data_IF_869562575832
#
_entry.id   IF_869562575832
#
_cell.length_a   1.000
_cell.length_b   1.000
_cell.length_c   1.000
_cell.angle_alpha   90.00
_cell.angle_beta   90.00
_cell.angle_gamma   90.00
#
_symmetry.space_group_name_H-M   'P 1'
#
loop_
_entity.id
_entity.type
_entity.pdbx_description
1 polymer ?
2 polymer ?
3 non-polymer ?
4 water ?
#
# COMPACT_ATOMS: atom_id res chain seq x y z
N UNK A 7 -5.37 -14.43 -9.22
CA UNK A 7 -5.76 -13.22 -8.45
C UNK A 7 -6.61 -12.24 -9.28
N UNK A 8 -7.88 -12.23 -8.94
CA UNK A 8 -8.86 -11.35 -9.54
C UNK A 8 -8.50 -9.85 -9.50
N UNK A 9 -8.09 -9.39 -8.31
CA UNK A 9 -7.78 -7.99 -8.09
C UNK A 9 -6.59 -7.58 -8.94
N UNK A 10 -5.56 -8.41 -8.93
CA UNK A 10 -4.36 -8.13 -9.71
C UNK A 10 -4.63 -8.18 -11.19
N UNK A 11 -5.46 -9.10 -11.64
CA UNK A 11 -5.74 -9.18 -13.12
C UNK A 11 -6.55 -7.98 -13.54
N UNK A 12 -7.53 -7.58 -12.73
CA UNK A 12 -8.25 -6.32 -13.04
C UNK A 12 -7.27 -5.19 -13.07
N UNK A 13 -6.41 -5.10 -12.05
CA UNK A 13 -5.44 -3.96 -12.00
C UNK A 13 -4.51 -3.96 -13.22
N UNK A 14 -4.10 -5.14 -13.67
CA UNK A 14 -3.23 -5.20 -14.87
C UNK A 14 -3.93 -4.64 -16.12
N UNK A 15 -5.20 -5.01 -16.32
CA UNK A 15 -6.00 -4.48 -17.43
C UNK A 15 -6.22 -2.99 -17.33
N UNK A 16 -6.48 -2.49 -16.12
CA UNK A 16 -6.68 -1.06 -15.92
C UNK A 16 -5.42 -0.28 -16.33
N UNK A 17 -4.26 -0.82 -15.98
CA UNK A 17 -3.00 -0.12 -16.23
C UNK A 17 -2.59 -0.30 -17.70
N UNK A 18 -2.79 -1.49 -18.24
CA UNK A 18 -2.58 -1.69 -19.71
C UNK A 18 -3.46 -0.70 -20.47
N UNK A 19 -4.71 -0.62 -20.06
CA UNK A 19 -5.61 0.32 -20.68
C UNK A 19 -5.17 1.77 -20.56
N UNK A 20 -4.83 2.25 -19.35
CA UNK A 20 -4.50 3.67 -19.27
C UNK A 20 -3.20 3.97 -20.05
N UNK A 21 -2.20 3.07 -19.96
CA UNK A 21 -0.93 3.30 -20.67
C UNK A 21 -1.13 3.29 -22.20
N UNK A 22 -2.05 2.47 -22.65
CA UNK A 22 -2.28 2.33 -24.09
C UNK A 22 -2.79 3.65 -24.69
N UNK A 23 -3.44 4.48 -23.88
CA UNK A 23 -4.00 5.77 -24.32
C UNK A 23 -2.94 6.87 -24.42
N UNK A 24 -1.72 6.52 -24.02
CA UNK A 24 -0.56 7.43 -24.02
C UNK A 24 -0.95 8.80 -23.51
N UNK A 25 -1.37 8.87 -22.24
CA UNK A 25 -2.01 10.02 -21.65
C UNK A 25 -1.17 11.28 -21.58
N UNK A 26 0.16 11.18 -21.59
CA UNK A 26 1.03 12.37 -21.58
C UNK A 26 1.38 12.91 -22.97
N UNK A 27 1.01 12.18 -24.03
CA UNK A 27 1.24 12.66 -25.40
C UNK A 27 -0.01 13.28 -25.99
N UNK A 28 -0.28 14.52 -25.60
CA UNK A 28 -1.51 15.18 -26.03
C UNK A 28 -1.24 16.67 -26.27
N UNK A 29 -2.15 17.30 -27.00
CA UNK A 29 -2.02 18.73 -27.16
C UNK A 29 -2.47 19.42 -25.89
N UNK A 30 -3.54 18.89 -25.29
CA UNK A 30 -4.05 19.45 -24.06
C UNK A 30 -4.13 18.33 -23.03
N UNK A 31 -3.32 18.46 -21.98
CA UNK A 31 -3.37 17.58 -20.84
C UNK A 31 -4.12 18.32 -19.71
N UNK A 32 -5.24 17.78 -19.26
CA UNK A 32 -5.94 18.37 -18.11
C UNK A 32 -6.16 17.34 -17.01
N UNK A 33 -5.03 16.96 -16.42
CA UNK A 33 -4.95 16.03 -15.32
C UNK A 33 -5.98 16.28 -14.19
N UNK A 34 -6.16 17.56 -13.80
CA UNK A 34 -7.10 17.89 -12.70
C UNK A 34 -8.57 17.50 -12.94
N UNK A 35 -8.92 17.32 -14.21
CA UNK A 35 -10.27 16.87 -14.61
C UNK A 35 -10.48 15.35 -14.30
N UNK A 36 -9.38 14.60 -14.20
CA UNK A 36 -9.39 13.17 -13.88
C UNK A 36 -9.37 12.91 -12.36
N UNK A 37 -9.20 13.98 -11.55
CA UNK A 37 -9.19 13.89 -10.07
C UNK A 37 -10.58 13.56 -9.56
N UNK A 38 -10.65 12.59 -8.64
CA UNK A 38 -11.91 12.20 -8.04
C UNK A 38 -11.71 11.90 -6.54
N UNK A 39 -12.14 12.83 -5.65
CA UNK A 39 -12.06 12.55 -4.21
C UNK A 39 -13.00 11.46 -3.65
N UNK A 40 -14.01 11.02 -4.38
CA UNK A 40 -14.77 9.85 -3.94
C UNK A 40 -13.90 8.60 -4.03
N UNK A 41 -12.74 8.69 -4.68
CA UNK A 41 -11.90 7.52 -4.92
C UNK A 41 -10.75 7.37 -3.95
N UNK A 42 -10.61 8.33 -3.03
CA UNK A 42 -9.51 8.33 -2.08
C UNK A 42 -9.52 6.97 -1.34
N UNK A 43 -8.38 6.30 -1.20
CA UNK A 43 -8.40 5.02 -0.47
C UNK A 43 -8.75 5.10 1.00
N UNK A 44 -9.22 3.96 1.51
CA UNK A 44 -9.44 3.79 2.90
C UNK A 44 -8.10 3.53 3.64
N UNK A 45 -7.17 2.84 2.99
CA UNK A 45 -5.94 2.45 3.65
C UNK A 45 -4.72 2.56 2.77
N UNK A 46 -3.58 2.90 3.35
CA UNK A 46 -2.29 2.83 2.63
C UNK A 46 -1.26 2.57 3.68
N UNK A 47 -0.04 2.21 3.27
CA UNK A 47 1.08 1.90 4.19
C UNK A 47 1.75 3.23 4.46
N UNK A 48 1.77 3.59 5.73
CA UNK A 48 2.26 4.83 6.26
C UNK A 48 3.77 4.86 6.59
N UNK A 49 4.23 3.75 7.13
CA UNK A 49 5.61 3.57 7.59
C UNK A 49 5.94 2.11 7.31
N UNK A 50 7.19 1.76 7.01
CA UNK A 50 7.58 0.31 6.91
C UNK A 50 8.99 0.11 7.38
N UNK A 51 9.29 -1.12 7.82
CA UNK A 51 10.64 -1.48 8.31
C UNK A 51 10.99 -2.89 7.78
N UNK A 52 11.96 -2.96 6.88
CA UNK A 52 12.41 -4.24 6.32
C UNK A 52 13.54 -4.83 7.17
N UNK A 53 13.20 -5.80 8.02
CA UNK A 53 14.20 -6.50 8.83
C UNK A 53 14.13 -7.94 8.41
N UNK A 54 14.07 -8.17 7.10
CA UNK A 54 13.83 -9.52 6.65
C UNK A 54 15.10 -10.37 6.81
N UNK A 55 16.25 -9.75 7.15
CA UNK A 55 17.44 -10.53 7.56
C UNK A 55 17.17 -11.40 8.77
N UNK A 56 16.28 -10.92 9.65
CA UNK A 56 16.04 -11.54 10.93
C UNK A 56 14.55 -11.95 11.14
N UNK A 57 13.60 -11.04 10.90
CA UNK A 57 12.22 -11.40 11.26
C UNK A 57 11.21 -11.27 10.11
N UNK A 58 11.30 -10.21 9.33
CA UNK A 58 10.32 -9.98 8.27
C UNK A 58 10.17 -8.49 8.11
N UNK A 59 9.01 -8.08 7.61
CA UNK A 59 8.75 -6.69 7.27
C UNK A 59 7.61 -6.17 8.18
N UNK A 60 7.92 -5.18 9.01
CA UNK A 60 6.87 -4.50 9.80
C UNK A 60 6.31 -3.27 9.10
N UNK A 61 5.05 -2.93 9.33
CA UNK A 61 4.50 -1.78 8.65
C UNK A 61 3.40 -1.15 9.50
N UNK A 62 3.06 0.08 9.16
CA UNK A 62 1.95 0.76 9.74
C UNK A 62 0.97 1.21 8.65
N UNK A 63 -0.33 1.10 8.88
CA UNK A 63 -1.30 1.60 7.94
C UNK A 63 -1.72 2.99 8.41
N UNK A 64 -2.30 3.78 7.51
CA UNK A 64 -2.61 5.20 7.77
C UNK A 64 -3.59 5.38 8.96
N UNK A 65 -4.27 4.30 9.35
CA UNK A 65 -5.10 4.31 10.57
C UNK A 65 -4.33 4.08 11.88
N UNK A 66 -3.02 3.86 11.81
CA UNK A 66 -2.19 3.54 13.00
C UNK A 66 -2.25 2.10 13.48
N UNK A 67 -2.96 1.26 12.78
CA UNK A 67 -2.84 -0.17 13.04
C UNK A 67 -1.43 -0.54 12.54
N UNK A 68 -0.86 -1.62 13.08
CA UNK A 68 0.47 -2.06 12.60
C UNK A 68 0.36 -3.51 12.21
N UNK A 69 1.30 -4.01 11.41
CA UNK A 69 1.29 -5.41 11.03
C UNK A 69 2.73 -5.84 10.80
N UNK A 70 2.93 -7.14 10.75
CA UNK A 70 4.22 -7.70 10.40
C UNK A 70 3.90 -8.85 9.46
N UNK A 71 4.61 -8.92 8.35
CA UNK A 71 4.61 -10.08 7.49
C UNK A 71 5.96 -10.77 7.82
N UNK A 72 5.88 -11.83 8.62
CA UNK A 72 7.03 -12.59 9.11
C UNK A 72 7.65 -13.43 8.02
N UNK A 73 8.95 -13.71 8.16
CA UNK A 73 9.68 -14.58 7.21
C UNK A 73 9.08 -16.01 7.06
N UNK A 74 8.21 -16.42 7.97
CA UNK A 74 7.44 -17.65 7.74
C UNK A 74 6.15 -17.42 6.93
N UNK A 75 6.03 -16.28 6.25
CA UNK A 75 4.78 -15.86 5.57
C UNK A 75 3.47 -15.84 6.39
N UNK A 76 3.56 -15.76 7.71
CA UNK A 76 2.36 -15.47 8.50
C UNK A 76 2.33 -13.95 8.74
N UNK A 77 1.15 -13.41 9.02
CA UNK A 77 1.03 -12.02 9.43
C UNK A 77 0.32 -11.91 10.73
N UNK A 78 0.68 -10.88 11.43
CA UNK A 78 0.02 -10.56 12.67
C UNK A 78 -0.28 -9.09 12.55
N UNK A 79 -1.53 -8.73 12.80
CA UNK A 79 -2.03 -7.38 12.69
C UNK A 79 -2.52 -6.96 14.06
N UNK A 80 -2.03 -5.81 14.52
CA UNK A 80 -2.50 -5.22 15.77
C UNK A 80 -3.39 -3.99 15.43
N UNK A 81 -4.67 -4.04 15.78
CA UNK A 81 -5.52 -2.87 15.44
C UNK A 81 -5.18 -1.62 16.24
N UNK A 82 -5.62 -0.46 15.74
CA UNK A 82 -5.34 0.81 16.42
C UNK A 82 -5.98 0.97 17.84
N UNK A 83 -6.65 -0.08 18.32
CA UNK A 83 -7.05 -0.10 19.72
C UNK A 83 -5.93 -0.59 20.69
N UNK A 84 -4.76 -0.98 20.14
CA UNK A 84 -3.66 -1.47 20.95
C UNK A 84 -3.88 -2.85 21.54
N UNK A 85 -4.88 -3.61 21.11
CA UNK A 85 -5.17 -4.91 21.75
C UNK A 85 -5.67 -5.94 20.81
N UNK A 86 -6.57 -5.55 19.90
CA UNK A 86 -7.24 -6.54 19.05
C UNK A 86 -6.20 -6.95 18.01
N UNK A 87 -6.15 -8.26 17.77
CA UNK A 87 -5.24 -8.87 16.79
C UNK A 87 -5.98 -9.67 15.73
N UNK A 88 -5.38 -9.74 14.54
CA UNK A 88 -5.76 -10.65 13.53
C UNK A 88 -4.51 -11.47 13.09
N UNK A 89 -4.60 -12.78 13.10
CA UNK A 89 -3.41 -13.57 12.72
C UNK A 89 -3.77 -14.31 11.43
N UNK A 90 -2.89 -14.27 10.43
CA UNK A 90 -3.14 -14.95 9.16
C UNK A 90 -2.02 -15.93 8.87
N UNK A 91 -2.38 -17.21 8.72
CA UNK A 91 -1.42 -18.19 8.28
C UNK A 91 -0.98 -17.95 6.85
N UNK A 92 0.07 -18.67 6.49
CA UNK A 92 0.58 -18.67 5.12
C UNK A 92 -0.56 -18.89 4.07
N UNK A 93 -1.53 -19.74 4.41
CA UNK A 93 -2.62 -20.05 3.47
C UNK A 93 -3.74 -19.03 3.47
N UNK A 94 -3.68 -18.01 4.30
CA UNK A 94 -4.75 -17.01 4.33
C UNK A 94 -5.78 -17.28 5.41
N UNK A 95 -5.67 -18.43 6.10
CA UNK A 95 -6.55 -18.71 7.25
C UNK A 95 -6.35 -17.69 8.35
N UNK A 96 -7.45 -16.95 8.66
CA UNK A 96 -7.43 -15.84 9.62
C UNK A 96 -7.94 -16.26 10.98
N UNK A 97 -7.27 -15.82 12.06
CA UNK A 97 -7.82 -15.89 13.41
C UNK A 97 -7.99 -14.49 13.98
N UNK A 98 -8.92 -14.38 14.91
CA UNK A 98 -9.21 -13.14 15.58
C UNK A 98 -9.05 -13.30 17.07
N UNK A 99 -8.19 -12.47 17.66
CA UNK A 99 -7.88 -12.54 19.09
C UNK A 99 -7.53 -11.17 19.68
N UNK A 100 -6.93 -11.22 20.86
CA UNK A 100 -6.45 -10.05 21.54
C UNK A 100 -5.17 -10.45 22.16
N UNK A 101 -4.33 -9.44 22.38
CA UNK A 101 -3.09 -9.65 23.11
C UNK A 101 -3.37 -10.16 24.54
N UNK A 102 -4.31 -9.49 25.21
CA UNK A 102 -4.70 -9.77 26.58
C UNK A 102 -5.23 -11.19 26.72
N UNK A 103 -5.68 -11.80 25.64
CA UNK A 103 -6.09 -13.20 25.71
C UNK A 103 -4.88 -14.11 25.91
N UNK A 104 -3.69 -13.62 25.61
CA UNK A 104 -2.40 -14.33 25.85
C UNK A 104 -2.32 -15.67 25.12
N UNK A 105 -2.30 -15.64 23.79
CA UNK A 105 -2.09 -16.92 23.05
C UNK A 105 -0.61 -17.38 23.08
N UNK A 106 -0.31 -18.47 23.77
CA UNK A 106 1.08 -18.89 24.06
C UNK A 106 1.96 -18.91 22.82
N UNK A 107 1.41 -19.43 21.73
CA UNK A 107 2.19 -19.61 20.52
C UNK A 107 2.53 -18.28 19.82
N UNK A 108 1.76 -17.23 20.13
CA UNK A 108 1.95 -15.93 19.47
C UNK A 108 2.77 -14.90 20.26
N UNK A 109 3.21 -15.25 21.47
CA UNK A 109 3.68 -14.28 22.42
C UNK A 109 4.89 -13.63 21.88
N UNK A 110 5.81 -14.43 21.32
CA UNK A 110 7.03 -13.92 20.74
C UNK A 110 6.77 -13.02 19.52
N UNK A 111 5.84 -13.41 18.65
CA UNK A 111 5.56 -12.63 17.45
C UNK A 111 4.89 -11.36 17.85
N UNK A 112 4.14 -11.38 18.93
CA UNK A 112 3.57 -10.16 19.48
C UNK A 112 4.71 -9.23 20.03
N UNK A 113 5.67 -9.80 20.77
CA UNK A 113 6.77 -8.98 21.25
C UNK A 113 7.43 -8.28 20.05
N UNK A 114 7.68 -9.06 19.00
CA UNK A 114 8.37 -8.53 17.83
C UNK A 114 7.55 -7.43 17.19
N UNK A 115 6.26 -7.68 16.99
CA UNK A 115 5.37 -6.63 16.44
C UNK A 115 5.46 -5.37 17.30
N UNK A 116 5.45 -5.52 18.63
CA UNK A 116 5.64 -4.36 19.53
C UNK A 116 6.99 -3.63 19.33
N UNK A 117 8.07 -4.37 19.08
CA UNK A 117 9.33 -3.70 18.80
C UNK A 117 9.36 -2.98 17.47
N UNK A 118 8.69 -3.54 16.46
CA UNK A 118 8.41 -2.75 15.20
C UNK A 118 7.58 -1.49 15.44
N UNK A 119 6.46 -1.60 16.16
CA UNK A 119 5.58 -0.43 16.41
C UNK A 119 6.37 0.70 17.08
N UNK A 120 7.11 0.35 18.11
CA UNK A 120 7.98 1.33 18.78
C UNK A 120 8.98 2.01 17.83
N UNK A 121 9.72 1.19 17.07
CA UNK A 121 10.70 1.72 16.12
C UNK A 121 10.10 2.76 15.15
N UNK A 122 8.93 2.46 14.63
CA UNK A 122 8.28 3.26 13.61
C UNK A 122 7.77 4.54 14.29
N UNK A 123 7.21 4.40 15.48
CA UNK A 123 6.74 5.58 16.24
C UNK A 123 7.89 6.56 16.55
N UNK A 124 9.00 5.99 17.00
CA UNK A 124 10.17 6.80 17.29
C UNK A 124 10.78 7.48 16.08
N UNK A 125 10.92 6.76 14.97
CA UNK A 125 11.89 7.21 13.98
C UNK A 125 11.36 7.59 12.60
N UNK A 126 10.17 7.10 12.25
CA UNK A 126 9.72 7.22 10.85
C UNK A 126 8.58 8.20 10.67
N UNK A 127 8.56 8.90 9.53
CA UNK A 127 7.46 9.83 9.20
C UNK A 127 6.27 9.05 8.69
N UNK A 128 5.09 9.62 8.89
CA UNK A 128 3.86 8.99 8.48
C UNK A 128 3.52 9.44 7.06
N UNK A 129 3.75 8.59 6.05
CA UNK A 129 3.34 8.94 4.69
C UNK A 129 1.82 9.32 4.64
N UNK A 130 1.46 10.42 3.95
CA UNK A 130 0.07 10.84 3.79
C UNK A 130 -0.52 11.33 5.10
N UNK A 131 0.34 11.75 6.01
CA UNK A 131 -0.12 12.22 7.32
C UNK A 131 -1.25 13.29 7.26
N UNK A 132 -1.21 14.24 6.37
CA UNK A 132 -2.25 15.29 6.50
C UNK A 132 -3.62 14.77 6.03
N UNK A 133 -3.58 13.72 5.22
CA UNK A 133 -4.74 13.25 4.44
C UNK A 133 -5.76 12.42 5.22
N UNK A 134 -7.01 12.84 5.07
CA UNK A 134 -8.12 12.02 5.54
C UNK A 134 -8.46 10.87 4.54
N UNK A 135 -8.36 9.62 4.98
CA UNK A 135 -8.76 8.46 4.12
C UNK A 135 -10.30 8.44 3.98
N UNK A 136 -10.82 7.80 2.94
CA UNK A 136 -12.26 7.76 2.86
C UNK A 136 -12.81 6.83 3.95
N UNK A 137 -14.02 7.15 4.38
CA UNK A 137 -14.68 6.31 5.39
C UNK A 137 -15.14 5.03 4.68
N UNK A 138 -14.66 3.87 5.14
CA UNK A 138 -15.07 2.57 4.58
C UNK A 138 -16.47 2.19 5.10
N UNK A 139 -17.27 1.48 4.32
CA UNK A 139 -18.48 0.90 4.85
C UNK A 139 -18.39 -0.61 5.09
N UNK A 140 -19.54 -1.27 5.02
CA UNK A 140 -19.60 -2.64 5.53
C UNK A 140 -19.05 -3.64 4.54
N UNK A 141 -18.72 -3.17 3.32
CA UNK A 141 -18.19 -4.04 2.28
C UNK A 141 -16.64 -4.09 2.31
N UNK A 142 -16.03 -3.17 3.05
CA UNK A 142 -14.58 -3.09 3.14
C UNK A 142 -14.11 -3.54 4.54
N UNK A 143 -12.89 -4.07 4.64
CA UNK A 143 -12.31 -4.27 5.97
C UNK A 143 -10.81 -4.02 5.97
N UNK A 144 -10.23 -3.87 7.16
CA UNK A 144 -8.79 -3.65 7.32
C UNK A 144 -7.93 -4.76 6.61
N UNK A 145 -7.01 -4.39 5.72
CA UNK A 145 -6.29 -5.44 4.98
C UNK A 145 -4.95 -5.83 5.69
N UNK A 146 -4.38 -6.97 5.33
CA UNK A 146 -3.00 -7.28 5.73
C UNK A 146 -2.10 -7.19 4.49
N UNK A 147 -0.80 -7.18 4.74
CA UNK A 147 0.18 -7.21 3.65
C UNK A 147 0.29 -8.65 3.18
N UNK A 148 -0.10 -8.84 1.93
CA UNK A 148 -0.09 -10.13 1.34
C UNK A 148 1.34 -10.47 0.90
N UNK A 149 2.01 -9.50 0.26
CA UNK A 149 3.41 -9.69 -0.13
C UNK A 149 4.01 -8.34 -0.48
N UNK A 150 5.32 -8.33 -0.57
CA UNK A 150 6.06 -7.15 -0.96
C UNK A 150 7.36 -7.58 -1.66
N UNK A 151 7.98 -6.62 -2.34
CA UNK A 151 9.31 -6.77 -2.83
C UNK A 151 9.86 -5.41 -3.10
N UNK A 152 11.19 -5.33 -3.11
CA UNK A 152 11.95 -4.16 -3.50
C UNK A 152 12.63 -4.36 -4.84
N UNK A 153 12.63 -3.31 -5.68
CA UNK A 153 13.53 -3.19 -6.81
C UNK A 153 14.56 -2.14 -6.51
N UNK A 154 15.34 -1.82 -7.54
CA UNK A 154 16.41 -0.83 -7.36
C UNK A 154 15.82 0.55 -7.22
N UNK A 155 14.55 0.71 -7.58
CA UNK A 155 13.89 2.03 -7.66
C UNK A 155 12.75 2.19 -6.63
N UNK A 156 12.23 1.08 -6.08
CA UNK A 156 11.02 1.18 -5.26
C UNK A 156 10.80 -0.02 -4.32
N UNK A 157 9.93 0.18 -3.34
CA UNK A 157 9.26 -0.92 -2.68
C UNK A 157 7.81 -1.02 -3.17
N UNK A 158 7.36 -2.25 -3.43
CA UNK A 158 6.03 -2.66 -3.91
C UNK A 158 5.32 -3.46 -2.80
N UNK A 159 4.17 -2.90 -2.38
CA UNK A 159 3.38 -3.38 -1.21
C UNK A 159 2.00 -3.81 -1.71
N UNK A 160 1.64 -5.08 -1.50
CA UNK A 160 0.39 -5.62 -2.06
C UNK A 160 -0.53 -5.94 -0.90
N UNK A 161 -1.60 -5.18 -0.75
CA UNK A 161 -2.49 -5.46 0.36
C UNK A 161 -3.60 -6.45 -0.03
N UNK A 162 -4.15 -7.11 1.02
CA UNK A 162 -5.22 -8.09 0.78
C UNK A 162 -6.55 -7.47 0.32
N UNK A 163 -6.69 -6.14 0.24
CA UNK A 163 -7.95 -5.59 -0.24
C UNK A 163 -7.80 -5.31 -1.72
N UNK A 164 -6.69 -5.80 -2.29
CA UNK A 164 -6.39 -5.66 -3.72
C UNK A 164 -5.54 -4.43 -4.04
N UNK A 165 -5.30 -3.53 -3.08
CA UNK A 165 -4.51 -2.33 -3.34
C UNK A 165 -3.03 -2.66 -3.49
N UNK A 166 -2.37 -1.96 -4.41
CA UNK A 166 -0.95 -2.11 -4.60
C UNK A 166 -0.29 -0.75 -4.41
N UNK A 167 0.67 -0.65 -3.51
CA UNK A 167 1.33 0.61 -3.28
C UNK A 167 2.81 0.52 -3.74
N UNK A 168 3.33 1.61 -4.27
CA UNK A 168 4.67 1.64 -4.76
C UNK A 168 5.26 2.94 -4.27
N UNK A 169 6.30 2.78 -3.45
CA UNK A 169 7.06 3.93 -2.90
C UNK A 169 8.43 4.01 -3.57
N UNK A 170 8.66 5.06 -4.35
CA UNK A 170 9.91 5.33 -5.08
C UNK A 170 10.98 5.90 -4.17
N UNK A 171 12.17 5.28 -4.18
CA UNK A 171 13.27 5.66 -3.30
C UNK A 171 13.84 7.09 -3.50
N UNK A 172 14.21 7.47 -4.73
CA UNK A 172 15.09 8.65 -4.78
C UNK A 172 14.31 9.94 -4.66
N UNK A 173 13.08 9.93 -5.16
CA UNK A 173 12.30 11.17 -5.14
C UNK A 173 11.16 11.19 -4.14
N UNK A 174 10.88 10.03 -3.52
CA UNK A 174 9.86 9.92 -2.45
C UNK A 174 8.42 10.00 -2.93
N UNK A 175 8.24 9.86 -4.24
CA UNK A 175 6.91 9.84 -4.84
C UNK A 175 6.28 8.48 -4.54
N UNK A 176 4.95 8.43 -4.52
CA UNK A 176 4.28 7.18 -4.19
C UNK A 176 3.00 7.01 -4.96
N UNK A 177 2.68 5.76 -5.28
CA UNK A 177 1.38 5.43 -5.93
C UNK A 177 0.67 4.47 -5.03
N UNK A 178 -0.64 4.68 -4.93
CA UNK A 178 -1.59 3.78 -4.34
C UNK A 178 -2.67 3.52 -5.39
N UNK A 179 -2.66 2.30 -5.91
CA UNK A 179 -3.61 1.83 -6.91
C UNK A 179 -4.61 0.91 -6.29
N UNK A 180 -5.88 1.18 -6.57
CA UNK A 180 -6.97 0.33 -6.12
C UNK A 180 -7.71 -0.12 -7.35
N UNK A 181 -7.87 -1.45 -7.50
CA UNK A 181 -8.52 -2.05 -8.70
C UNK A 181 -10.05 -2.04 -8.62
N UNK A 182 -10.58 -1.82 -7.44
CA UNK A 182 -12.03 -1.80 -7.27
C UNK A 182 -12.54 -0.38 -7.57
N UNK A 183 -11.87 0.64 -7.00
CA UNK A 183 -12.11 2.02 -7.44
C UNK A 183 -11.58 2.23 -8.86
N UNK A 184 -10.69 1.34 -9.30
CA UNK A 184 -9.93 1.54 -10.55
C UNK A 184 -9.31 2.97 -10.55
N UNK A 185 -8.56 3.29 -9.49
CA UNK A 185 -8.04 4.62 -9.30
C UNK A 185 -6.60 4.52 -8.87
N UNK A 186 -5.92 5.67 -8.90
CA UNK A 186 -4.53 5.79 -8.47
C UNK A 186 -4.44 7.08 -7.72
N UNK A 187 -3.78 7.00 -6.58
CA UNK A 187 -3.48 8.16 -5.79
C UNK A 187 -2.01 8.37 -6.01
N UNK A 188 -1.66 9.60 -6.36
CA UNK A 188 -0.26 9.95 -6.62
C UNK A 188 0.14 10.96 -5.53
N UNK A 189 1.17 10.60 -4.78
CA UNK A 189 1.87 11.50 -3.86
C UNK A 189 3.12 12.04 -4.52
N UNK A 190 3.10 13.32 -4.85
CA UNK A 190 4.19 13.84 -5.69
C UNK A 190 5.44 14.26 -4.88
N UNK A 191 6.39 14.91 -5.55
CA UNK A 191 7.62 15.27 -4.84
C UNK A 191 7.55 16.49 -3.89
N UNK A 192 6.42 17.21 -3.89
CA UNK A 192 6.07 18.27 -2.91
C UNK A 192 5.18 17.71 -1.84
N UNK A 193 4.90 16.41 -1.94
CA UNK A 193 3.97 15.71 -1.05
C UNK A 193 2.51 16.08 -1.25
N UNK A 194 2.19 16.66 -2.39
CA UNK A 194 0.78 16.76 -2.77
C UNK A 194 0.23 15.38 -3.09
N UNK A 195 -0.94 15.11 -2.53
CA UNK A 195 -1.70 13.86 -2.59
C UNK A 195 -2.90 14.09 -3.54
N UNK A 196 -2.98 13.41 -4.66
CA UNK A 196 -4.18 13.51 -5.46
C UNK A 196 -4.65 12.14 -6.01
N UNK A 197 -5.99 11.94 -6.07
CA UNK A 197 -6.57 10.67 -6.51
C UNK A 197 -7.26 10.83 -7.84
N UNK A 198 -6.91 9.98 -8.81
CA UNK A 198 -7.43 10.03 -10.17
C UNK A 198 -8.20 8.78 -10.53
N UNK A 199 -9.32 8.92 -11.26
CA UNK A 199 -9.98 7.75 -11.79
C UNK A 199 -9.16 7.34 -12.99
N UNK A 200 -8.71 6.10 -13.06
CA UNK A 200 -7.82 5.81 -14.22
C UNK A 200 -8.50 6.05 -15.56
N UNK A 201 -9.79 5.72 -15.67
CA UNK A 201 -10.50 5.89 -16.94
C UNK A 201 -10.56 7.35 -17.36
N UNK A 202 -10.65 8.28 -16.40
CA UNK A 202 -10.59 9.71 -16.73
C UNK A 202 -9.19 10.16 -17.12
N UNK A 203 -8.15 9.49 -16.63
CA UNK A 203 -6.79 9.88 -17.01
C UNK A 203 -6.60 9.56 -18.49
N UNK A 204 -7.20 8.45 -18.96
CA UNK A 204 -7.22 8.17 -20.38
C UNK A 204 -7.95 9.30 -21.15
N UNK A 205 -9.06 9.79 -20.61
CA UNK A 205 -9.87 10.79 -21.29
C UNK A 205 -9.14 12.14 -21.37
N UNK A 206 -8.56 12.60 -20.26
CA UNK A 206 -8.00 13.92 -20.12
C UNK A 206 -6.48 14.07 -20.14
N UNK A 207 -5.74 12.97 -20.08
CA UNK A 207 -4.29 13.01 -20.16
C UNK A 207 -3.65 13.22 -18.79
N UNK A 208 -2.33 13.10 -18.71
CA UNK A 208 -1.65 13.40 -17.45
C UNK A 208 -0.23 13.86 -17.73
N UNK A 209 0.47 14.36 -16.71
CA UNK A 209 1.88 14.65 -16.86
C UNK A 209 2.70 13.40 -17.18
N UNK A 210 3.89 13.70 -17.66
CA UNK A 210 4.93 12.72 -18.00
C UNK A 210 5.39 11.93 -16.74
N UNK A 211 5.39 12.63 -15.62
CA UNK A 211 5.76 12.06 -14.29
C UNK A 211 4.81 10.93 -13.97
N UNK A 212 3.53 11.24 -13.97
CA UNK A 212 2.56 10.26 -13.55
C UNK A 212 2.50 9.14 -14.58
N UNK A 213 2.54 9.49 -15.86
CA UNK A 213 2.45 8.53 -16.94
C UNK A 213 3.57 7.53 -16.85
N UNK A 214 4.77 8.02 -16.57
CA UNK A 214 5.95 7.17 -16.46
C UNK A 214 5.87 6.22 -15.23
N UNK A 215 5.49 6.75 -14.05
CA UNK A 215 5.09 5.92 -12.87
C UNK A 215 4.01 4.86 -13.16
N UNK A 216 3.01 5.20 -13.96
CA UNK A 216 2.00 4.20 -14.32
C UNK A 216 2.55 3.09 -15.22
N UNK A 217 3.53 3.41 -16.09
CA UNK A 217 4.17 2.34 -16.89
C UNK A 217 4.98 1.44 -15.97
N UNK A 218 5.71 2.08 -15.05
CA UNK A 218 6.44 1.34 -14.03
C UNK A 218 5.53 0.38 -13.22
N UNK A 219 4.42 0.94 -12.72
CA UNK A 219 3.40 0.14 -12.02
C UNK A 219 2.92 -1.07 -12.79
N UNK A 220 2.63 -0.91 -14.08
CA UNK A 220 2.16 -2.03 -14.90
C UNK A 220 3.19 -3.15 -14.83
N UNK A 221 4.47 -2.80 -15.00
CA UNK A 221 5.54 -3.77 -14.88
C UNK A 221 5.57 -4.46 -13.52
N UNK A 222 5.35 -3.72 -12.43
CA UNK A 222 5.40 -4.34 -11.11
C UNK A 222 4.21 -5.26 -10.88
N UNK A 223 3.06 -4.93 -11.48
CA UNK A 223 1.84 -5.78 -11.32
C UNK A 223 2.03 -7.10 -12.08
N UNK A 224 2.66 -7.01 -13.25
CA UNK A 224 3.12 -8.20 -13.98
C UNK A 224 4.02 -9.07 -13.11
N UNK A 225 4.99 -8.46 -12.42
CA UNK A 225 5.79 -9.20 -11.43
C UNK A 225 4.95 -9.83 -10.32
N UNK A 226 3.99 -9.10 -9.77
CA UNK A 226 3.11 -9.69 -8.73
C UNK A 226 2.31 -10.93 -9.21
N UNK A 227 1.73 -10.82 -10.40
CA UNK A 227 0.97 -11.92 -11.04
C UNK A 227 1.75 -13.20 -11.36
N UNK A 228 2.95 -13.04 -11.91
CA UNK A 228 3.84 -14.20 -12.16
C UNK A 228 4.02 -15.04 -10.89
N UNK A 229 4.76 -14.51 -9.91
CA UNK A 229 4.88 -15.14 -8.61
C UNK A 229 3.54 -15.74 -8.17
N UNK B 1 19.08 -2.72 8.87
CA UNK B 1 17.73 -2.80 8.24
C UNK B 1 17.51 -1.73 7.17
N UNK B 2 16.42 -1.79 6.45
CA UNK B 2 16.00 -0.70 5.55
C UNK B 2 14.64 -0.16 6.02
N UNK B 3 14.39 1.14 5.92
CA UNK B 3 13.20 1.72 6.54
C UNK B 3 12.62 2.72 5.58
N UNK B 4 11.30 2.96 5.66
CA UNK B 4 10.73 4.08 4.95
C UNK B 4 11.39 5.40 5.46
N UNK B 5 10.94 6.54 4.94
CA UNK B 5 11.51 7.85 5.27
C UNK B 5 11.52 8.23 6.73
N UNK B 6 12.73 8.49 7.29
CA UNK B 6 12.85 8.96 8.71
C UNK B 6 12.40 10.41 8.95
N UNK B 7 12.14 10.74 10.21
CA UNK B 7 11.78 12.11 10.65
C UNK B 7 12.69 13.29 10.21
X LIG C 1 -11.91 -4.00 0.94
X LIG C 1 -11.81 -4.72 1.94
X LIG C 1 -11.73 -2.78 1.01
#
# INVERSE_FOLDING_TARGET
ETGEVVDCHLSDMLQQLHSVNASKPSERGLVRQEEAEDPACIPIFWVSKWVDYSDKYGLGYQLCDNSVGVLFNDSTRLILYNDGDSLQYIERDGTESYLTVSSHPNSLMKKITLLKYFRNYMSEHLLKAGANITPREGDELARLPYLRTWFRTRSAIILHLSNGSVQINFFQDHTKLILCPLMAAVTYIDEKRDFRTYRLSLLEEYGCCKELASRLRYARTMVDKLLSSRSASNRLKAS
LLCSTPNGL
FMT C O1 O2
#
